data_IF_825946216593
#
_entry.id   IF_825946216593
#
_cell.length_a   1.000
_cell.length_b   1.000
_cell.length_c   1.000
_cell.angle_alpha   90.00
_cell.angle_beta   90.00
_cell.angle_gamma   90.00
#
_symmetry.space_group_name_H-M   'P 1'
#
loop_
_entity.id
_entity.type
_entity.pdbx_description
1 polymer ?
#
# COMPACT_ATOMS: atom_id res chain seq x y z
N UNK A 1 -22.57 0.43 -2.51
CA UNK A 1 -22.56 1.70 -3.20
C UNK A 1 -20.66 1.34 -3.73
N UNK A 2 -20.18 1.33 -4.84
CA UNK A 2 -18.63 1.19 -5.31
C UNK A 2 -18.21 2.19 -4.94
N UNK A 3 -17.51 2.20 -4.19
CA UNK A 3 -16.25 3.23 -3.74
C UNK A 3 -15.96 3.64 -5.49
N UNK A 4 -16.23 4.82 -5.86
CA UNK A 4 -15.43 5.73 -7.15
C UNK A 4 -14.18 5.93 -6.33
N UNK A 5 -12.78 5.13 -7.22
CA UNK A 5 -11.58 5.51 -7.27
C UNK A 5 -11.45 6.61 -7.91
N UNK A 6 -10.61 7.96 -7.56
CA UNK A 6 -10.03 8.66 -8.55
C UNK A 6 -8.82 8.35 -8.78
N UNK A 7 -8.54 9.21 -10.53
CA UNK A 7 -7.76 8.08 -11.28
C UNK A 7 -5.91 8.64 -10.59
N UNK A 8 -5.64 9.59 -9.68
CA UNK A 8 -4.63 9.78 -8.79
C UNK A 8 -4.36 9.31 -7.83
N UNK A 9 -5.57 8.32 -7.45
CA UNK A 9 -5.15 7.50 -6.47
C UNK A 9 -3.92 6.45 -6.10
N UNK A 10 -3.48 6.38 -7.68
CA UNK A 10 -2.22 5.30 -7.79
C UNK A 10 -1.14 5.08 -6.77
N UNK A 11 -0.88 5.84 -5.88
CA UNK A 11 0.10 6.19 -4.69
C UNK A 11 -0.42 5.78 -3.43
N UNK A 12 -1.92 5.62 -3.28
CA UNK A 12 -2.25 4.91 -1.75
C UNK A 12 -2.20 3.54 -1.79
N UNK A 13 -1.27 3.05 -0.79
CA UNK A 13 -2.20 1.47 -0.66
C UNK A 13 -3.61 1.71 -0.10
N UNK A 14 -3.97 2.65 0.04
CA UNK A 14 -5.32 2.31 0.58
C UNK A 14 -6.28 1.83 -1.01
N UNK A 15 -5.87 2.11 -1.96
CA UNK A 15 -6.48 2.03 -3.27
C UNK A 15 -6.57 0.06 -3.55
N UNK A 16 -5.16 0.03 -3.76
CA UNK A 16 -4.71 -1.60 -3.81
C UNK A 16 -5.89 -2.34 -3.21
N UNK A 17 -5.83 -1.82 -2.01
CA UNK A 17 -6.94 -2.09 -0.86
C UNK A 17 -8.26 -2.05 -1.11
N UNK A 18 -8.40 -1.14 -1.90
CA UNK A 18 -9.91 -1.16 -1.72
C UNK A 18 -10.59 -2.08 -2.89
N UNK A 19 -9.31 -2.01 -4.31
CA UNK A 19 -9.56 -2.85 -5.67
C UNK A 19 -9.76 -4.15 -5.35
N UNK A 20 -9.09 -4.57 -4.04
CA UNK A 20 -8.81 -6.17 -3.82
C UNK A 20 -10.16 -6.37 -3.13
N UNK A 21 -11.17 -4.86 -2.26
CA UNK A 21 -12.25 -5.64 -1.31
C UNK A 21 -13.27 -5.66 -2.63
N UNK A 22 -13.46 -4.54 -3.31
CA UNK A 22 -14.36 -4.84 -5.01
C UNK A 22 -13.78 -5.62 -5.59
N UNK A 23 -13.08 -6.77 -6.03
CA UNK A 23 -12.42 -7.65 -6.81
C UNK A 23 -13.30 -8.98 -5.55
N UNK A 24 -13.17 -9.08 -4.56
CA UNK A 24 -13.86 -9.95 -3.88
C UNK A 24 -15.35 -10.06 -3.55
N UNK A 25 -16.32 -8.66 -3.98
CA UNK A 25 -17.15 -8.48 -3.70
C UNK A 25 -17.67 -8.84 -5.43
N UNK A 26 -17.01 -9.43 -6.09
CA UNK A 26 -17.67 -9.83 -7.93
C UNK A 26 -17.38 -8.33 -8.79
N UNK A 27 -16.69 -7.19 -8.62
CA UNK A 27 -16.63 -6.19 -9.96
C UNK A 27 -15.11 -6.98 -10.01
N UNK A 28 -14.90 -6.32 -11.20
CA UNK A 28 -13.65 -6.14 -11.99
C UNK A 28 -12.77 -5.25 -11.61
N UNK A 29 -11.55 -5.61 -11.49
CA UNK A 29 -10.76 -5.94 -10.82
C UNK A 29 -9.83 -4.33 -11.92
N UNK A 30 -9.55 -3.56 -11.40
CA UNK A 30 -8.79 -2.23 -12.21
C UNK A 30 -7.12 -1.92 -12.83
N UNK A 31 -6.83 -3.35 -12.61
CA UNK A 31 -6.22 -3.70 -13.16
C UNK A 31 -5.73 -5.44 -14.57
N UNK A 32 -7.61 -5.10 -14.33
CA UNK A 32 -7.46 -6.09 -15.34
C UNK A 32 -7.14 -7.21 -14.70
N UNK A 33 -7.46 -8.50 -15.73
CA UNK A 33 -6.99 -10.60 -14.82
C UNK A 33 -6.03 -10.27 -14.13
N UNK A 34 -4.63 -9.30 -13.83
CA UNK A 34 -3.69 -9.43 -13.24
C UNK A 34 -3.60 -8.98 -11.63
N UNK A 35 -5.03 -8.42 -12.12
CA UNK A 35 -4.88 -6.78 -10.90
C UNK A 35 -4.88 -7.62 -9.29
N UNK A 36 -5.38 -8.54 -9.30
CA UNK A 36 -5.66 -9.01 -7.64
C UNK A 36 -3.56 -9.29 -7.56
N UNK A 37 -2.91 -9.85 -8.39
CA UNK A 37 -1.46 -10.40 -8.05
C UNK A 37 -1.08 -8.91 -8.17
N UNK A 38 -1.33 -7.81 -8.58
CA UNK A 38 -0.76 -6.33 -8.81
C UNK A 38 -1.27 -5.83 -7.69
N UNK A 39 -2.27 -5.56 -6.77
CA UNK A 39 -2.52 -5.24 -5.98
C UNK A 39 -1.94 -5.91 -4.82
N UNK A 40 -2.14 -7.28 -4.53
CA UNK A 40 -1.44 -8.34 -3.52
C UNK A 40 0.82 -7.43 -3.54
N UNK A 41 0.57 -7.39 -4.73
CA UNK A 41 2.63 -6.84 -4.82
C UNK A 41 2.39 -5.77 -3.95
N UNK A 42 1.67 -4.41 -4.61
CA UNK A 42 1.70 -3.22 -4.29
C UNK A 42 1.21 -3.05 -2.93
N UNK A 43 0.66 -4.14 -1.97
CA UNK A 43 0.40 -3.63 -0.83
C UNK A 43 1.63 -4.21 0.26
N UNK A 44 2.24 -5.29 -0.29
CA UNK A 44 3.14 -5.77 -0.19
C UNK A 44 4.58 -5.53 0.00
N UNK A 45 4.93 -4.20 -1.15
CA UNK A 45 5.70 -3.45 -1.33
C UNK A 45 5.35 -2.33 -0.28
N UNK A 46 4.34 -1.52 -0.39
CA UNK A 46 4.58 -0.52 1.14
C UNK A 46 3.98 -1.26 2.36
N UNK A 47 3.98 -2.48 2.63
CA UNK A 47 4.46 -2.81 3.77
C UNK A 47 5.61 -2.51 4.22
N UNK A 48 6.11 -3.91 3.47
CA UNK A 48 7.96 -3.85 3.66
C UNK A 48 8.60 -2.31 3.25
N UNK A 49 8.38 -1.41 2.86
CA UNK A 49 8.48 -0.06 2.77
C UNK A 49 8.39 0.85 3.86
N UNK A 50 7.11 0.75 4.54
CA UNK A 50 7.28 1.49 5.77
C UNK A 50 7.65 0.52 6.64
N UNK A 51 7.70 -0.56 6.88
CA UNK A 51 8.73 -1.40 7.97
C UNK A 51 9.82 -1.00 7.67
N UNK A 52 10.61 -0.70 6.60
CA UNK A 52 12.14 -0.55 6.36
C UNK A 52 12.38 1.16 6.86
N UNK A 53 11.29 2.01 6.42
CA UNK A 53 11.13 3.19 6.55
C UNK A 53 11.06 3.78 8.71
N UNK A 54 10.66 2.80 8.99
CA UNK A 54 10.23 2.85 10.23
C UNK A 54 11.60 2.53 11.38
N UNK A 55 12.39 1.24 10.62
CA UNK A 55 13.46 1.18 10.91
C UNK A 55 14.68 1.75 11.35
N UNK A 56 14.91 2.89 9.82
CA UNK A 56 15.57 3.94 9.24
C UNK A 56 15.44 5.32 10.69
N UNK A 57 13.98 5.59 10.61
CA UNK A 57 14.01 6.68 11.48
C UNK A 57 13.76 6.30 13.30
N UNK A 58 14.03 5.05 13.34
CA UNK A 58 14.16 4.67 14.70
C UNK A 58 15.27 4.73 15.28
N UNK A 59 16.57 4.04 13.93
CA UNK A 59 18.03 4.13 14.49
C UNK A 59 18.27 5.32 14.38
N UNK A 60 17.96 6.33 13.57
CA UNK A 60 17.86 7.72 13.59
C UNK A 60 17.83 8.38 14.82
N UNK A 61 16.14 8.26 15.51
CA UNK A 61 16.35 8.69 16.57
C UNK A 61 17.09 8.20 17.86
N UNK A 62 17.74 6.95 17.58
CA UNK A 62 18.12 6.31 19.23
C UNK A 62 20.09 7.13 18.87
N UNK A 63 20.16 7.33 17.41
CA UNK A 63 21.72 7.94 16.85
C UNK A 63 21.55 9.10 17.79
N UNK A 64 20.26 10.24 17.48
CA UNK A 64 20.32 11.64 17.83
C UNK A 64 19.80 11.49 19.38
N UNK A 65 19.65 10.31 19.92
CA UNK A 65 19.57 10.49 21.45
C UNK A 65 20.44 10.04 22.10
N UNK A 66 21.38 9.38 21.61
CA UNK A 66 22.65 8.22 22.51
C UNK A 66 24.11 9.18 21.76
N UNK A 67 23.94 9.42 20.66
CA UNK A 67 25.33 11.12 20.56
C UNK A 67 25.21 12.34 20.85
N UNK A 68 24.40 12.68 21.51
CA UNK A 68 24.42 13.90 22.46
C UNK A 68 25.72 13.92 23.79
#
# INVERSE_FOLDING_TARGET
>A
MPIKLNPLILISPLTYFIDLLNTGLGEVSAFGAFGLIIDFGFLLIFGFGFLLLAFILHALTLQKRFKG
#
